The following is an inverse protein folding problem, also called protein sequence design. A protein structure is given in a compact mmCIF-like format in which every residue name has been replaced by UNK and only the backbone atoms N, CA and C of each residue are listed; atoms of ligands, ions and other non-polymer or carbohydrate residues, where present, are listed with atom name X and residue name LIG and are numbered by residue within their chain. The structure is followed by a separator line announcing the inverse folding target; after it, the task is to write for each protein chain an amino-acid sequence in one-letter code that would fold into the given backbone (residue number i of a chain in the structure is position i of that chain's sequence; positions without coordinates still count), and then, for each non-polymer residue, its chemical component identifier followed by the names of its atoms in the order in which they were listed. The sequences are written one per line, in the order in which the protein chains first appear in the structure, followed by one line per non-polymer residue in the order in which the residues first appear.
data_IF_337822679387
#
_entry.id   IF_337822679387
#
_cell.length_a   1.000
_cell.length_b   1.000
_cell.length_c   1.000
_cell.angle_alpha   90.00
_cell.angle_beta   90.00
_cell.angle_gamma   90.00
#
_symmetry.space_group_name_H-M   'P 1'
#
loop_
_entity.id
_entity.type
_entity.pdbx_description
1 polymer ?
#
# COMPACT_ATOMS: atom_id res chain seq x y z
N UNK A 1 -10.38 -5.81 -13.81
CA UNK A 1 -9.79 -4.83 -13.50
C UNK A 1 -8.36 -4.89 -12.32
N UNK A 2 -7.75 -3.96 -11.89
CA UNK A 2 -6.33 -3.88 -11.60
C UNK A 2 -6.53 -4.80 -10.09
N UNK A 3 -5.77 -5.38 -10.22
CA UNK A 3 -5.79 -6.00 -8.74
C UNK A 3 -4.88 -5.78 -7.62
N UNK A 4 -5.25 -6.04 -6.71
CA UNK A 4 -4.50 -5.57 -5.59
C UNK A 4 -3.19 -6.01 -5.77
N UNK A 5 -1.36 -5.39 -5.36
CA UNK A 5 -0.31 -6.10 -5.56
C UNK A 5 0.27 -6.83 -4.39
N UNK A 6 0.51 -8.06 -4.70
CA UNK A 6 1.06 -8.88 -3.85
C UNK A 6 2.24 -9.44 -3.50
N UNK A 7 3.22 -9.71 -2.75
CA UNK A 7 4.25 -10.10 -2.75
C UNK A 7 4.85 -11.37 -1.21
N UNK A 8 5.64 -12.27 -1.43
CA UNK A 8 6.05 -12.78 -0.19
C UNK A 8 7.15 -11.65 0.23
N UNK A 9 7.73 -10.95 0.97
CA UNK A 9 8.99 -9.84 1.55
C UNK A 9 9.70 -10.91 2.38
N UNK A 10 11.41 -10.96 2.68
CA UNK A 10 11.76 -11.52 3.63
C UNK A 10 12.05 -10.70 4.74
N UNK A 11 10.92 -9.82 5.47
CA UNK A 11 11.34 -9.28 6.59
C UNK A 11 9.90 -9.55 7.38
N UNK A 12 9.70 -9.41 8.97
CA UNK A 12 8.83 -9.49 9.79
C UNK A 12 7.93 -8.21 9.35
N UNK A 13 6.35 -8.43 9.47
CA UNK A 13 4.93 -7.85 9.09
C UNK A 13 5.53 -6.07 9.26
N UNK A 14 6.10 -5.95 10.61
CA UNK A 14 6.23 -4.41 11.77
C UNK A 14 7.43 -3.84 10.69
N UNK A 15 8.77 -4.91 10.16
CA UNK A 15 9.79 -4.12 9.48
C UNK A 15 8.85 -3.52 8.11
N UNK A 16 8.63 -4.56 7.71
CA UNK A 16 7.45 -3.82 6.20
C UNK A 16 6.75 -2.30 5.97
N UNK A 17 6.31 -2.57 7.38
CA UNK A 17 5.47 -1.63 7.91
C UNK A 17 6.09 -0.38 7.78
N UNK A 18 6.91 -0.45 8.98
CA UNK A 18 7.82 0.80 9.23
C UNK A 18 8.53 0.72 7.77
N UNK A 19 9.77 0.22 7.11
CA UNK A 19 10.03 0.80 5.78
C UNK A 19 9.33 1.40 4.86
N UNK A 20 8.14 0.44 4.42
CA UNK A 20 7.10 1.31 3.56
C UNK A 20 6.30 2.70 4.17
N UNK A 21 6.64 3.38 5.43
CA UNK A 21 6.48 4.36 5.95
C UNK A 21 7.12 5.41 5.55
N UNK A 22 8.59 4.82 5.71
CA UNK A 22 10.00 5.62 5.82
C UNK A 22 10.11 6.20 4.18
N UNK A 23 9.69 4.99 3.19
CA UNK A 23 10.00 5.12 1.59
C UNK A 23 8.38 5.97 1.30
N UNK A 24 7.35 5.93 2.00
CA UNK A 24 6.39 7.27 1.44
C UNK A 24 6.85 8.27 1.92
N UNK A 25 7.54 8.60 3.14
CA UNK A 25 7.64 9.73 3.79
C UNK A 25 8.73 10.46 2.80
N UNK A 26 9.67 10.01 2.35
CA UNK A 26 10.74 10.15 2.16
C UNK A 26 10.29 10.55 0.26
N UNK A 27 9.27 10.02 -0.43
CA UNK A 27 8.35 10.59 -1.30
C UNK A 27 7.47 11.48 -1.53
N UNK A 28 7.42 12.07 -0.56
CA UNK A 28 6.24 13.26 0.00
C UNK A 28 5.02 13.19 0.17
N UNK A 29 4.66 11.16 0.58
CA UNK A 29 3.62 11.33 1.06
C UNK A 29 3.02 10.97 2.01
N UNK A 30 2.14 12.16 2.04
CA UNK A 30 1.15 12.01 3.88
C UNK A 30 0.84 10.73 3.85
N UNK A 31 1.59 9.75 5.12
CA UNK A 31 1.16 8.85 6.00
C UNK A 31 -0.58 9.28 6.52
N UNK A 32 -1.00 9.22 6.69
CA UNK A 32 -2.73 8.93 7.15
C UNK A 32 -2.45 8.09 8.63
N UNK A 33 -2.61 7.00 8.53
CA UNK A 33 -2.10 5.74 9.08
C UNK A 33 -1.33 5.09 9.39
N UNK A 34 -0.56 4.89 10.43
CA UNK A 34 0.18 3.41 10.38
C UNK A 34 0.04 2.68 11.72
N UNK A 35 -0.20 1.74 11.41
CA UNK A 35 0.14 0.67 12.95
C UNK A 35 0.86 -0.45 12.63
N UNK A 36 2.28 -0.44 13.10
CA UNK A 36 3.30 -1.85 13.47
C UNK A 36 2.54 -2.96 14.01
N UNK A 37 1.60 -2.26 15.09
CA UNK A 37 0.92 -3.73 15.54
C UNK A 37 0.46 -4.90 14.77
N UNK A 38 -0.55 -3.78 13.63
CA UNK A 38 -1.51 -4.82 12.78
C UNK A 38 -0.91 -4.68 11.71
N UNK A 39 0.85 -4.30 11.37
CA UNK A 39 0.96 -4.31 10.09
C UNK A 39 0.37 -3.70 9.03
N UNK A 40 -0.23 -2.20 8.89
CA UNK A 40 -1.19 -1.69 8.34
C UNK A 40 -0.44 -0.51 8.09
N UNK A 41 -0.84 0.35 6.68
CA UNK A 41 -0.53 1.83 6.69
C UNK A 41 -1.29 2.17 5.45
N UNK A 42 -1.59 3.34 5.76
CA UNK A 42 -2.85 3.89 4.62
C UNK A 42 -2.14 5.67 4.31
N UNK A 43 -2.09 6.02 3.08
CA UNK A 43 -1.98 7.32 2.32
C UNK A 43 -3.36 8.42 3.07
N UNK A 44 -2.54 9.47 3.10
CA UNK A 44 -3.34 10.56 2.86
C UNK A 44 -4.15 10.45 0.99
N UNK A 45 -4.89 11.40 0.53
CA UNK A 45 -5.19 11.42 -0.73
C UNK A 45 -3.69 12.43 -0.76
N UNK A 46 -3.19 11.53 -2.74
CA UNK A 46 -2.47 12.36 -3.32
C UNK A 46 -2.81 12.34 -4.97
N UNK A 47 -2.60 13.14 -5.37
CA UNK A 47 -3.15 13.27 -7.14
C UNK A 47 -4.08 13.73 -7.04
N UNK A 48 -4.96 14.24 -6.19
CA UNK A 48 -6.54 14.93 -6.06
C UNK A 48 -7.61 13.69 -5.32
N UNK A 49 -7.40 12.70 -5.93
CA UNK A 49 -8.40 11.62 -5.51
C UNK A 49 -7.31 10.29 -5.12
N UNK A 50 -6.38 9.75 -5.59
CA UNK A 50 -6.16 8.28 -5.35
C UNK A 50 -5.46 8.05 -3.25
N UNK A 51 -5.24 7.36 -3.30
CA UNK A 51 -4.79 6.70 -1.79
C UNK A 51 -4.18 5.43 -1.94
N UNK A 52 -3.60 4.87 -1.66
CA UNK A 52 -2.61 3.40 -1.03
C UNK A 52 -2.50 3.14 0.36
N UNK A 53 -2.77 2.08 0.33
CA UNK A 53 -3.19 0.87 2.02
C UNK A 53 -2.19 -0.49 1.69
N UNK A 54 -1.19 -0.58 2.95
CA UNK A 54 -0.34 -1.71 2.41
C UNK A 54 -0.78 -2.76 3.48
N UNK A 55 -1.40 -3.94 3.60
CA UNK A 55 -1.12 -4.68 5.05
C UNK A 55 -0.03 -5.89 4.78
N UNK A 56 0.48 -5.99 5.85
CA UNK A 56 2.06 -6.93 5.80
C UNK A 56 1.24 -8.70 6.69
N UNK A 57 0.79 -9.49 6.55
CA UNK A 57 0.37 -11.11 7.10
C UNK A 57 1.84 -11.50 7.22
N UNK A 58 1.89 -11.91 8.74
CA UNK A 58 2.41 -12.85 8.90
C UNK A 58 2.33 -14.62 7.98
N UNK A 59 3.65 -14.77 7.32
CA UNK A 59 3.72 -16.09 6.46
C UNK A 59 4.52 -17.46 6.75
N UNK A 60 5.94 -17.07 6.83
CA UNK A 60 6.50 -17.98 7.82
C UNK A 60 7.48 -17.09 8.83
N UNK A 61 8.29 -17.61 9.98
CA UNK A 61 9.24 -17.25 10.31
C UNK A 61 10.07 -16.14 10.16
N UNK A 62 9.95 -14.76 10.12
CA UNK A 62 10.45 -13.73 9.76
C UNK A 62 10.57 -13.63 8.19
N UNK A 63 9.48 -13.88 7.23
CA UNK A 63 8.43 -13.08 5.98
C UNK A 63 7.01 -12.74 6.06
N UNK A 64 6.63 -11.76 5.28
CA UNK A 64 5.05 -11.01 5.61
C UNK A 64 4.95 -11.54 4.14
N UNK A 65 3.34 -11.74 3.83
CA UNK A 65 2.88 -11.35 2.50
C UNK A 65 2.46 -9.96 2.91
N UNK A 66 2.89 -9.80 1.64
CA UNK A 66 2.33 -8.00 1.58
C UNK A 66 1.31 -7.84 0.50
N UNK A 67 0.48 -7.03 0.95
CA UNK A 67 -0.81 -6.68 -0.05
C UNK A 67 -0.91 -4.90 -0.15
N UNK A 68 -0.44 -4.32 -1.50
CA UNK A 68 -0.62 -3.01 -1.43
C UNK A 68 -1.98 -2.72 -2.57
N UNK A 69 -2.84 -1.92 -2.30
CA UNK A 69 -3.84 -1.71 -2.73
C UNK A 69 -4.24 -0.06 -3.29
N UNK A 70 -4.41 0.16 -4.27
CA UNK A 70 -4.53 1.79 -4.97
C UNK A 70 -5.32 2.00 -5.14
N UNK A 71 -6.37 2.21 -4.98
CA UNK A 71 -7.73 3.04 -4.63
C UNK A 71 -7.74 4.73 -4.96
N UNK A 72 -9.08 5.04 -5.58
CA UNK A 72 -9.29 6.15 -6.13
C UNK A 72 -10.98 6.76 -5.71
N UNK A 73 -10.90 7.42 -5.60
CA UNK A 73 -12.73 8.24 -5.65
C UNK A 73 -12.27 9.65 -6.35
N UNK A 74 -13.02 9.17 -7.64
CA UNK A 74 -13.63 10.07 -8.41
C UNK A 74 -14.56 11.44 -8.36
N UNK A 75 -15.42 11.05 -7.41
CA UNK A 75 -16.86 11.88 -7.07
C UNK A 75 -16.93 12.33 -5.51
N UNK A 76 -16.72 13.73 -5.31
CA UNK A 76 -17.58 13.76 -3.44
C UNK A 76 -18.63 13.29 -3.73
N UNK A 77 -19.16 12.58 -2.72
CA UNK A 77 -21.09 11.94 -2.85
C UNK A 77 -21.09 11.97 -1.85
N UNK A 78 -21.55 12.73 -0.82
CA UNK A 78 -21.63 12.64 0.66
C UNK A 78 -23.08 12.03 1.17
N UNK A 79 -23.68 11.04 0.32
CA UNK A 79 -24.53 10.57 0.37
C UNK A 79 -24.46 9.26 0.76
N UNK A 80 -22.77 8.65 0.11
CA UNK A 80 -22.28 7.28 0.74
C UNK A 80 -21.59 7.67 1.61
N UNK A 81 -20.62 6.08 1.94
CA UNK A 81 -19.80 6.26 3.33
C UNK A 81 -18.49 6.67 2.20
N UNK A 82 -17.38 6.49 2.66
CA UNK A 82 -15.96 6.87 1.98
C UNK A 82 -15.70 6.08 1.57
N UNK A 83 -15.77 4.58 1.86
CA UNK A 83 -15.39 3.20 1.37
C UNK A 83 -16.47 2.72 0.02
N UNK A 84 -17.41 3.22 0.54
CA UNK A 84 -18.32 3.11 -0.83
C UNK A 84 -18.23 3.46 -2.13
N UNK A 85 -17.07 4.19 -2.26
CA UNK A 85 -16.79 5.69 -3.45
C UNK A 85 -15.79 4.76 -3.63
N UNK A 86 -14.43 4.19 -3.31
CA UNK A 86 -13.64 3.89 -3.62
C UNK A 86 -13.59 2.80 -4.47
N UNK A 87 -13.00 3.09 -5.73
CA UNK A 87 -12.79 2.07 -6.92
C UNK A 87 -10.80 1.86 -7.13
N UNK A 88 -10.76 0.68 -7.25
CA UNK A 88 -9.50 -0.03 -7.42
C UNK A 88 -8.76 0.94 -9.16
N UNK A 89 -7.75 1.73 -8.36
CA UNK A 89 -7.24 2.91 -9.09
C UNK A 89 -6.97 1.85 -10.67
N UNK A 90 -7.27 3.00 -11.67
CA UNK A 90 -7.22 2.41 -13.38
C UNK A 90 -5.40 1.74 -13.38
N UNK A 91 -5.17 1.37 -14.63
CA UNK A 91 -4.07 0.77 -14.78
C UNK A 91 -3.51 2.31 -15.32
N UNK A 92 -2.22 2.11 -15.03
CA UNK A 92 -1.25 3.85 -15.70
C UNK A 92 -1.71 4.92 -14.44
N UNK A 93 -2.64 4.92 -13.68
CA UNK A 93 -2.82 6.09 -12.89
C UNK A 93 -1.70 5.92 -11.84
N UNK A 94 -1.59 7.32 -11.27
CA UNK A 94 -0.78 7.81 -10.34
C UNK A 94 -1.13 7.17 -9.05
N UNK A 95 -1.95 6.19 -8.59
CA UNK A 95 -2.25 5.28 -7.76
C UNK A 95 -1.84 4.13 -8.10
N UNK A 96 -2.52 3.69 -9.14
CA UNK A 96 -1.43 2.33 -9.69
C UNK A 96 0.12 2.34 -9.79
N UNK A 97 0.29 3.23 -10.71
CA UNK A 97 1.67 3.51 -10.59
C UNK A 97 2.89 3.82 -8.60
N UNK A 98 2.25 4.17 -7.95
CA UNK A 98 2.52 4.57 -6.50
C UNK A 98 2.89 3.28 -6.11
N UNK A 99 1.81 2.17 -5.80
CA UNK A 99 1.52 1.16 -5.31
C UNK A 99 2.78 0.05 -5.86
N UNK A 100 2.81 -0.04 -7.22
CA UNK A 100 3.95 -0.41 -8.05
C UNK A 100 5.81 0.04 -7.89
N UNK A 101 5.60 1.36 -7.31
CA UNK A 101 7.18 1.84 -6.99
C UNK A 101 7.33 1.49 -5.42
N UNK A 102 6.40 1.57 -4.94
CA UNK A 102 6.26 0.50 -3.27
C UNK A 102 6.49 -0.59 -3.33
N UNK A 103 5.68 -1.27 -3.90
CA UNK A 103 6.09 -2.72 -3.96
C UNK A 103 7.52 -3.34 -4.51
N UNK A 104 7.67 -2.56 -5.68
CA UNK A 104 9.36 -2.66 -5.87
C UNK A 104 10.41 -2.40 -5.15
N UNK A 105 9.86 -1.14 -4.94
CA UNK A 105 11.29 -0.75 -3.42
C UNK A 105 11.35 -1.45 -2.17
N UNK A 106 10.42 -2.45 -2.11
CA UNK A 106 10.48 -3.22 -0.74
C UNK A 106 11.32 -4.62 -0.93
N UNK A 107 11.03 -5.20 -2.36
CA UNK A 107 11.40 -5.99 -2.67
C UNK A 107 12.94 -6.10 -3.42
N UNK A 108 13.40 -5.02 -3.43
CA UNK A 108 14.82 -4.74 -3.40
C UNK A 108 15.94 -4.12 -2.30
N UNK A 109 14.81 -3.80 -1.28
CA UNK A 109 15.52 -3.35 -0.06
C UNK A 109 15.46 -4.84 0.85
N UNK A 110 14.50 -5.64 1.20
CA UNK A 110 14.15 -6.15 1.99
C UNK A 110 14.08 -7.97 1.75
N UNK A 111 14.15 -7.85 0.13
CA UNK A 111 13.99 -9.31 -0.35
C UNK A 111 12.84 -10.29 -0.49
N UNK A 112 12.97 -10.29 -1.58
CA UNK A 112 11.48 -11.15 -2.16
C UNK A 112 11.85 -12.99 -2.03
N UNK A 113 10.20 -13.80 -1.80
CA UNK A 113 10.67 -15.33 -2.14
C UNK A 113 9.14 -15.54 -2.74
N UNK A 114 10.29 -15.75 -4.21
CA UNK A 114 9.51 -16.61 -5.10
C UNK A 114 9.43 -18.18 -5.07
N UNK A 115 8.04 -18.45 -5.15
CA UNK A 115 7.20 -19.89 -4.84
C UNK A 115 7.11 -20.25 -6.55
#
# INVERSE_FOLDING_TARGET
MPEALHAVINAPPARVTQFADSLLHADTIRVRFVSLRDAFLETGEFAGTHRVRLWADPDVPRKARVTIEAVYRPLEDPSRTTRDLERASPPGSPGQLRAQRLLAALKDKLGVTTY
#
